data_IF_404950598093
#
_entry.id   IF_404950598093
#
_cell.length_a   1.000
_cell.length_b   1.000
_cell.length_c   1.000
_cell.angle_alpha   90.00
_cell.angle_beta   90.00
_cell.angle_gamma   90.00
#
_symmetry.space_group_name_H-M   'P 1'
#
loop_
_entity.id
_entity.type
_entity.pdbx_description
1 polymer ?
#
# COMPACT_ATOMS: atom_id res chain seq x y z
N UNK A 1 24.45 5.58 -9.99
CA UNK A 1 23.16 6.29 -9.62
C UNK A 1 22.28 4.61 -10.34
N UNK A 2 21.30 4.45 -9.79
CA UNK A 2 20.33 3.67 -10.25
C UNK A 2 20.00 4.22 -11.86
N UNK A 3 19.51 3.10 -13.11
CA UNK A 3 19.16 3.35 -14.07
C UNK A 3 17.57 2.95 -14.27
N UNK A 4 17.23 3.75 -13.71
CA UNK A 4 15.62 3.84 -13.17
C UNK A 4 15.08 3.49 -14.76
N UNK A 5 15.81 4.07 -15.94
CA UNK A 5 14.74 3.58 -17.19
C UNK A 5 14.73 1.70 -17.26
N UNK A 6 16.23 1.34 -17.17
CA UNK A 6 15.91 0.13 -16.99
C UNK A 6 14.86 -0.47 -16.61
N UNK A 7 14.94 -0.16 -14.62
CA UNK A 7 14.21 -0.83 -13.83
C UNK A 7 12.79 -0.56 -14.45
N UNK A 8 12.38 0.36 -14.77
CA UNK A 8 11.36 0.39 -15.00
C UNK A 8 10.24 -0.16 -16.52
N UNK A 9 11.15 -0.48 -17.25
CA UNK A 9 11.20 -0.77 -18.56
C UNK A 9 11.17 -2.27 -18.30
N UNK A 10 12.10 -3.24 -17.80
CA UNK A 10 12.05 -4.63 -17.12
C UNK A 10 10.83 -4.67 -16.07
N UNK A 11 10.35 -3.71 -15.49
CA UNK A 11 8.79 -3.77 -14.30
C UNK A 11 7.70 -4.37 -15.34
N UNK A 12 7.41 -3.43 -16.91
CA UNK A 12 6.73 -4.09 -17.86
C UNK A 12 6.40 -5.12 -18.17
N UNK A 13 5.20 -5.78 -18.74
CA UNK A 13 5.17 -7.41 -19.15
C UNK A 13 5.84 -6.82 -20.44
N UNK A 14 7.06 -7.84 -20.82
CA UNK A 14 7.75 -7.91 -22.00
C UNK A 14 6.88 -8.26 -23.18
N UNK A 15 5.48 -8.96 -22.69
CA UNK A 15 4.61 -9.86 -23.53
C UNK A 15 3.68 -9.03 -24.28
N UNK A 16 3.31 -7.46 -23.39
CA UNK A 16 2.72 -6.60 -23.48
C UNK A 16 2.53 -5.91 -25.06
N UNK A 17 0.90 -6.24 -25.89
CA UNK A 17 0.71 -5.98 -27.06
C UNK A 17 1.57 -4.25 -27.59
N UNK A 18 1.54 -3.78 -26.82
CA UNK A 18 1.53 -1.76 -26.58
C UNK A 18 2.65 -1.40 -25.49
N UNK A 19 3.60 -1.15 -26.08
CA UNK A 19 5.42 -1.02 -25.80
C UNK A 19 5.25 0.64 -24.60
N UNK A 20 5.86 0.63 -23.53
CA UNK A 20 5.61 1.72 -22.57
C UNK A 20 5.84 2.91 -23.11
N UNK A 21 5.05 3.63 -22.83
CA UNK A 21 5.69 5.38 -23.77
C UNK A 21 7.07 5.53 -22.26
N UNK A 22 7.60 6.59 -23.50
CA UNK A 22 8.74 7.04 -22.83
C UNK A 22 8.71 8.37 -21.99
N UNK A 23 7.57 9.01 -22.47
CA UNK A 23 7.42 10.13 -21.37
C UNK A 23 6.72 9.46 -19.93
N UNK A 24 5.84 8.57 -20.04
CA UNK A 24 5.55 7.83 -18.81
C UNK A 24 7.04 7.17 -17.78
N UNK A 25 7.55 6.91 -18.67
CA UNK A 25 9.13 6.42 -18.32
C UNK A 25 9.92 7.69 -17.81
N UNK A 26 9.70 8.67 -18.12
CA UNK A 26 10.73 9.82 -18.12
C UNK A 26 10.34 10.00 -16.59
N UNK A 27 9.14 10.55 -16.75
CA UNK A 27 8.31 11.28 -15.21
C UNK A 27 8.72 10.20 -13.70
N UNK A 28 9.28 9.27 -14.41
CA UNK A 28 8.96 8.26 -13.14
C UNK A 28 10.56 8.31 -12.99
N UNK A 29 11.58 8.13 -14.09
CA UNK A 29 12.95 7.65 -14.08
C UNK A 29 13.67 8.97 -13.37
N UNK A 30 13.44 10.57 -13.86
CA UNK A 30 13.82 11.47 -13.12
C UNK A 30 13.78 12.24 -12.09
N UNK A 31 12.17 11.60 -11.46
CA UNK A 31 12.37 12.24 -10.40
C UNK A 31 12.45 10.92 -9.09
N UNK A 32 12.87 9.43 -9.46
CA UNK A 32 12.88 8.26 -8.65
C UNK A 32 14.10 9.03 -7.49
N UNK A 33 15.05 8.97 -7.59
CA UNK A 33 16.23 9.32 -6.74
C UNK A 33 16.02 10.56 -5.92
N UNK A 34 14.87 11.40 -6.24
CA UNK A 34 14.63 12.56 -5.02
C UNK A 34 13.40 11.91 -4.50
N UNK A 35 12.23 11.25 -5.19
CA UNK A 35 11.00 10.90 -4.39
C UNK A 35 11.26 9.79 -3.46
N UNK A 36 11.38 8.93 -3.88
CA UNK A 36 11.82 7.65 -3.08
C UNK A 36 12.11 7.81 -1.79
N UNK A 37 13.46 8.47 -1.31
CA UNK A 37 13.98 8.57 -0.09
C UNK A 37 12.84 9.70 0.36
N UNK A 38 12.09 10.35 -0.35
CA UNK A 38 11.22 11.91 0.77
C UNK A 38 10.07 11.23 1.08
N UNK A 39 9.76 10.58 0.56
CA UNK A 39 8.54 9.34 1.15
C UNK A 39 8.32 8.07 1.16
N UNK A 40 9.49 7.55 1.40
CA UNK A 40 10.56 6.56 2.27
C UNK A 40 10.47 5.00 2.16
N UNK A 41 10.11 5.38 0.43
CA UNK A 41 10.86 4.45 -0.45
C UNK A 41 12.36 3.36 -0.03
N UNK A 42 12.70 3.28 0.68
CA UNK A 42 13.74 3.21 0.77
C UNK A 42 14.68 2.08 0.20
N UNK A 43 13.65 0.97 0.96
CA UNK A 43 14.24 -0.56 0.43
C UNK A 43 13.48 -0.97 -1.09
N UNK A 44 13.92 -1.74 -1.41
CA UNK A 44 13.75 -2.91 -3.01
C UNK A 44 12.47 -3.12 -3.15
N UNK A 45 12.15 -3.16 -1.52
CA UNK A 45 10.95 -3.59 -1.62
C UNK A 45 9.75 -3.22 -1.58
N UNK A 46 10.02 -1.76 -0.85
CA UNK A 46 8.74 -0.40 -1.20
C UNK A 46 9.04 0.36 -2.64
N UNK A 47 10.37 -0.25 -3.09
CA UNK A 47 10.45 0.59 -4.64
C UNK A 47 9.62 0.26 -5.35
N UNK A 48 9.90 -1.96 -5.51
CA UNK A 48 9.19 -2.80 -6.10
C UNK A 48 7.73 -2.70 -6.21
N UNK A 49 7.39 -2.66 -4.81
CA UNK A 49 5.86 -2.64 -4.92
C UNK A 49 5.12 -1.76 -5.42
N UNK A 50 5.37 -0.62 -5.40
CA UNK A 50 4.86 0.80 -5.78
C UNK A 50 5.29 0.98 -7.31
N UNK A 51 6.41 0.34 -8.36
CA UNK A 51 6.39 0.60 -9.50
C UNK A 51 5.66 -1.19 -10.21
N UNK A 52 5.39 -1.67 -9.24
CA UNK A 52 4.64 -2.99 -9.99
C UNK A 52 2.90 -2.41 -9.77
N UNK A 53 2.18 -1.50 -8.70
CA UNK A 53 1.57 -1.13 -8.83
C UNK A 53 1.08 0.06 -9.94
N UNK A 54 2.26 0.79 -10.45
CA UNK A 54 1.90 1.40 -11.04
C UNK A 54 2.02 1.54 -12.52
N UNK A 55 2.89 0.15 -12.73
CA UNK A 55 2.74 -0.99 -13.74
C UNK A 55 1.22 -0.91 -14.74
N UNK A 56 0.34 -1.74 -13.62
CA UNK A 56 -0.74 -1.84 -13.84
C UNK A 56 -1.68 -1.60 -13.53
N UNK A 57 -1.73 0.08 -12.88
CA UNK A 57 -2.50 1.12 -13.35
C UNK A 57 -2.41 1.84 -14.30
N UNK A 58 -1.62 1.86 -14.96
CA UNK A 58 -0.83 2.38 -16.47
C UNK A 58 -1.23 1.53 -17.27
N UNK A 59 -1.62 0.43 -16.89
CA UNK A 59 -1.39 -0.45 -18.34
C UNK A 59 -0.25 -0.53 -19.16
N UNK A 60 1.01 -0.86 -18.71
CA UNK A 60 2.16 -0.79 -18.37
C UNK A 60 3.08 0.25 -19.11
N UNK A 61 2.92 1.17 -18.08
CA UNK A 61 3.25 2.55 -18.23
C UNK A 61 2.46 2.76 -19.85
N UNK A 62 1.27 3.14 -20.24
CA UNK A 62 0.89 3.41 -21.53
C UNK A 62 -0.16 4.26 -21.26
N UNK A 63 -0.80 4.84 -20.47
CA UNK A 63 -1.72 5.41 -20.16
C UNK A 63 -1.57 6.53 -18.80
N UNK A 64 -2.04 7.44 -18.59
CA UNK A 64 -1.89 8.10 -17.39
C UNK A 64 -3.54 8.32 -17.07
N UNK A 65 -4.48 8.48 -17.82
CA UNK A 65 -5.69 9.12 -17.87
C UNK A 65 -6.50 7.89 -18.27
N UNK A 66 -8.00 7.93 -17.98
CA UNK A 66 -9.12 6.47 -18.45
C UNK A 66 -9.05 7.38 -19.55
N UNK A 67 -9.41 6.70 -21.04
CA UNK A 67 -10.03 7.61 -21.48
C UNK A 67 -11.36 7.97 -21.99
N UNK A 68 -12.12 7.49 -21.64
CA UNK A 68 -13.87 7.57 -21.54
C UNK A 68 -14.41 7.45 -22.79
N UNK A 69 -13.49 6.61 -23.80
CA UNK A 69 -13.82 6.93 -25.03
C UNK A 69 -14.97 5.52 -25.36
N UNK A 70 -16.68 5.50 -25.16
CA UNK A 70 -17.29 4.53 -25.47
C UNK A 70 -18.47 4.59 -26.35
N UNK A 71 -19.05 3.95 -27.19
CA UNK A 71 -19.95 3.85 -28.12
C UNK A 71 -20.91 3.85 -27.33
N UNK A 72 -22.44 3.97 -27.99
CA UNK A 72 -23.75 4.18 -27.07
C UNK A 72 -23.81 2.23 -26.50
N UNK A 73 -23.93 1.56 -27.38
CA UNK A 73 -24.32 -0.13 -27.18
C UNK A 73 -23.08 -0.03 -26.12
N UNK A 74 -21.57 -0.07 -26.25
CA UNK A 74 -20.68 -0.61 -25.45
C UNK A 74 -20.93 0.50 -23.82
N UNK A 75 -21.36 1.11 -23.45
CA UNK A 75 -21.66 2.28 -22.85
C UNK A 75 -23.29 1.64 -21.71
N UNK A 76 -24.27 0.90 -22.56
CA UNK A 76 -25.37 0.01 -21.79
C UNK A 76 -24.75 -1.22 -21.48
N UNK A 77 -23.71 -1.69 -22.57
CA UNK A 77 -23.36 -3.20 -21.85
C UNK A 77 -22.91 -3.12 -20.41
N UNK A 78 -21.73 -1.98 -20.64
CA UNK A 78 -20.69 -1.96 -19.56
C UNK A 78 -21.80 -1.07 -18.12
N UNK A 79 -22.55 -0.18 -18.49
CA UNK A 79 -22.58 0.34 -17.61
C UNK A 79 -24.49 0.14 -17.33
N UNK A 80 -24.79 -0.55 -17.38
CA UNK A 80 -26.75 -1.14 -18.07
C UNK A 80 -27.35 -0.44 -16.79
N UNK A 81 -27.02 -0.63 -15.49
CA UNK A 81 -27.55 0.34 -14.21
C UNK A 81 -27.74 1.65 -14.58
N UNK A 82 -26.81 2.65 -15.08
CA UNK A 82 -26.71 3.84 -15.74
C UNK A 82 -27.46 4.54 -16.53
N UNK A 83 -26.98 3.32 -17.74
CA UNK A 83 -27.50 3.46 -19.36
C UNK A 83 -28.57 2.47 -19.79
N UNK A 84 -30.04 2.28 -18.82
CA UNK A 84 -30.71 0.92 -19.45
C UNK A 84 -31.02 0.66 -20.51
N UNK A 85 -31.17 1.94 -21.55
CA UNK A 85 -31.20 1.71 -22.66
C UNK A 85 -29.77 2.27 -24.04
N UNK A 86 -29.59 2.31 -25.06
CA UNK A 86 -29.10 2.42 -25.66
C UNK A 86 -28.71 4.61 -26.04
N UNK A 87 -30.55 4.21 -26.43
CA UNK A 87 -31.03 5.85 -26.41
C UNK A 87 -30.52 6.48 -25.15
N UNK A 88 -30.63 6.29 -23.97
CA UNK A 88 -30.04 6.46 -22.52
C UNK A 88 -28.62 7.09 -22.53
N UNK A 89 -27.70 6.27 -23.28
CA UNK A 89 -26.45 6.06 -23.61
C UNK A 89 -26.11 7.47 -24.70
N UNK A 90 -27.02 7.77 -25.93
CA UNK A 90 -26.69 8.24 -26.91
C UNK A 90 -25.55 9.55 -26.43
N UNK A 91 -26.18 10.40 -25.43
CA UNK A 91 -25.41 11.72 -25.24
C UNK A 91 -24.02 11.74 -25.00
N UNK A 92 -23.79 10.88 -24.46
CA UNK A 92 -22.47 10.43 -23.59
C UNK A 92 -21.54 9.78 -24.45
N UNK A 93 -21.54 9.05 -25.95
CA UNK A 93 -21.34 8.29 -26.91
C UNK A 93 -20.22 9.35 -27.26
N UNK A 94 -18.73 8.52 -27.24
CA UNK A 94 -17.78 9.26 -27.75
C UNK A 94 -17.80 10.59 -27.48
N UNK A 95 -18.15 11.21 -26.03
CA UNK A 95 -18.01 12.39 -25.39
C UNK A 95 -17.24 12.03 -24.04
N UNK A 96 -16.20 11.60 -23.92
CA UNK A 96 -15.61 11.79 -22.42
C UNK A 96 -15.87 12.55 -21.17
N UNK A 97 -15.84 13.51 -21.88
CA UNK A 97 -16.39 15.04 -20.89
C UNK A 97 -17.41 14.52 -20.40
N UNK A 98 -19.07 14.58 -21.00
CA UNK A 98 -19.88 14.23 -20.56
C UNK A 98 -20.31 13.08 -19.55
N UNK A 99 -19.07 12.23 -20.06
CA UNK A 99 -19.95 10.74 -19.77
C UNK A 99 -19.13 10.50 -17.96
N UNK A 100 -17.38 11.10 -18.16
CA UNK A 100 -16.99 11.74 -16.58
C UNK A 100 -17.89 12.28 -15.71
N UNK A 101 -18.42 13.43 -15.95
CA UNK A 101 -19.39 14.56 -15.25
C UNK A 101 -20.90 13.24 -14.82
N UNK A 102 -21.14 12.63 -15.79
CA UNK A 102 -22.33 11.73 -15.37
C UNK A 102 -21.99 10.87 -14.46
N UNK A 103 -20.87 10.05 -14.73
CA UNK A 103 -20.17 8.84 -14.05
C UNK A 103 -20.05 9.11 -12.72
N UNK A 104 -19.28 10.75 -12.65
CA UNK A 104 -18.40 10.69 -11.14
C UNK A 104 -18.99 12.17 -10.24
N UNK A 105 -20.12 13.11 -11.38
CA UNK A 105 -20.55 13.96 -10.91
C UNK A 105 -21.34 13.84 -9.29
N UNK A 106 -21.59 14.47 -8.24
CA UNK A 106 -22.05 14.29 -6.90
C UNK A 106 -21.30 13.16 -6.16
N UNK A 107 -20.02 12.19 -6.36
CA UNK A 107 -19.42 11.30 -5.42
C UNK A 107 -18.08 11.72 -5.71
N UNK A 108 -17.73 11.04 -4.39
CA UNK A 108 -16.11 11.37 -3.87
C UNK A 108 -16.08 13.27 -4.06
N UNK A 109 -16.77 14.02 -3.16
CA UNK A 109 -16.27 15.12 -2.99
C UNK A 109 -16.79 16.00 -4.70
N UNK A 110 -16.99 15.61 -5.62
CA UNK A 110 -17.46 15.82 -6.73
C UNK A 110 -18.86 16.79 -6.66
N UNK A 111 -18.38 18.21 -7.14
CA UNK A 111 -20.17 18.98 -7.36
C UNK A 111 -20.97 18.49 -8.35
N UNK A 112 -22.14 18.58 -7.84
CA UNK A 112 -23.64 17.88 -8.79
C UNK A 112 -23.59 19.25 -9.63
N UNK A 113 -23.47 19.03 -10.80
CA UNK A 113 -23.45 19.61 -12.15
C UNK A 113 -23.02 20.59 -12.55
N UNK A 114 -21.32 20.49 -11.96
CA UNK A 114 -20.20 21.27 -12.99
C UNK A 114 -19.37 19.92 -13.52
N UNK A 115 -18.16 20.62 -14.18
CA UNK A 115 -16.99 19.54 -14.67
C UNK A 115 -16.59 18.77 -13.72
N UNK A 116 -16.47 18.68 -12.27
CA UNK A 116 -15.23 17.81 -11.57
C UNK A 116 -15.54 16.40 -11.61
N UNK A 117 -16.35 16.07 -12.64
CA UNK A 117 -16.47 14.72 -12.77
C UNK A 117 -15.28 14.57 -13.84
N UNK A 118 -15.06 15.20 -14.76
CA UNK A 118 -14.30 15.28 -15.87
C UNK A 118 -12.66 16.08 -15.29
N UNK A 119 -12.95 16.91 -14.42
CA UNK A 119 -11.52 17.89 -14.20
C UNK A 119 -10.89 16.50 -12.94
N UNK A 120 -11.66 15.74 -11.94
CA UNK A 120 -11.16 14.95 -11.31
C UNK A 120 -11.98 13.20 -11.76
N UNK A 121 -11.62 12.78 -12.77
CA UNK A 121 -11.39 11.67 -13.67
C UNK A 121 -10.34 10.94 -12.95
N UNK A 122 -10.18 9.76 -13.05
CA UNK A 122 -9.38 8.48 -13.07
C UNK A 122 -8.21 8.97 -13.67
N UNK A 123 -7.14 9.46 -12.76
CA UNK A 123 -5.68 9.95 -13.92
C UNK A 123 -4.10 9.58 -12.79
N UNK A 124 -3.18 9.54 -13.54
CA UNK A 124 -1.97 9.88 -12.96
C UNK A 124 -1.39 8.09 -12.42
N UNK A 125 -0.29 8.16 -12.06
CA UNK A 125 0.47 6.79 -12.25
C UNK A 125 -0.48 5.57 -10.85
N UNK A 126 -1.13 6.13 -9.87
CA UNK A 126 -1.89 5.48 -9.02
C UNK A 126 -3.25 5.24 -9.58
N UNK A 127 -4.07 5.99 -10.42
CA UNK A 127 -5.23 6.19 -10.97
C UNK A 127 -6.28 7.13 -9.94
N UNK A 128 -5.74 7.90 -8.89
CA UNK A 128 -6.92 8.65 -8.71
C UNK A 128 -8.04 9.30 -8.53
N UNK A 129 -9.09 9.24 -8.31
CA UNK A 129 -10.89 9.45 -8.78
C UNK A 129 -11.22 10.54 -7.52
N UNK A 130 -11.93 11.65 -8.29
CA UNK A 130 -12.72 12.13 -7.30
C UNK A 130 -11.80 13.76 -6.77
N UNK A 131 -13.06 14.59 -6.27
CA UNK A 131 -12.27 15.78 -5.38
C UNK A 131 -11.92 15.39 -4.25
N UNK A 132 -12.44 14.89 -3.15
CA UNK A 132 -11.83 14.43 -1.94
C UNK A 132 -10.67 13.82 -2.06
N UNK A 133 -10.26 12.80 -3.07
CA UNK A 133 -9.17 12.24 -2.83
C UNK A 133 -7.83 13.34 -3.52
N UNK A 134 -8.30 14.24 -4.33
CA UNK A 134 -7.52 15.52 -4.72
C UNK A 134 -7.17 16.13 -3.39
N UNK A 135 -8.20 16.46 -2.49
CA UNK A 135 -8.40 16.94 -1.49
C UNK A 135 -7.39 16.81 -0.20
N UNK A 136 -7.42 15.71 0.03
CA UNK A 136 -6.46 14.63 0.83
C UNK A 136 -5.17 14.62 0.05
N UNK A 137 -5.10 14.31 -1.18
CA UNK A 137 -3.60 14.62 -1.75
C UNK A 137 -2.90 16.02 -1.36
N UNK A 138 -4.01 16.96 -2.13
CA UNK A 138 -3.51 18.50 -1.63
C UNK A 138 -2.92 18.75 -0.03
N UNK A 139 -3.75 18.37 0.90
CA UNK A 139 -3.56 18.02 2.30
C UNK A 139 -2.07 18.13 2.37
N UNK A 140 -1.79 16.83 1.77
CA UNK A 140 -0.24 16.29 2.64
C UNK A 140 0.76 16.63 1.78
N UNK A 141 0.37 17.69 0.72
CA UNK A 141 1.39 18.08 -0.20
C UNK A 141 1.60 19.51 -0.03
N UNK A 142 0.86 20.28 1.18
CA UNK A 142 0.82 21.46 1.08
C UNK A 142 0.10 22.94 -0.18
N UNK A 143 -0.71 21.95 -1.06
CA UNK A 143 -1.12 22.75 -2.48
C UNK A 143 -2.70 22.39 -2.16
N UNK A 144 -3.54 23.33 -3.20
CA UNK A 144 -4.86 22.88 -3.56
C UNK A 144 -5.45 22.12 -3.70
N UNK A 145 -6.31 21.13 -3.78
CA UNK A 145 -7.30 20.29 -4.60
C UNK A 145 -7.05 20.38 -5.95
N UNK A 146 -7.32 21.46 -6.26
CA UNK A 146 -7.27 21.84 -8.21
C UNK A 146 -5.87 21.54 -8.52
N UNK A 147 -4.68 22.46 -7.89
CA UNK A 147 -3.29 22.04 -8.33
C UNK A 147 -2.68 20.30 -7.75
N UNK A 148 -3.43 20.10 -6.65
CA UNK A 148 -3.30 18.07 -6.49
C UNK A 148 -3.59 17.28 -7.79
N UNK A 149 -4.72 17.68 -8.37
CA UNK A 149 -5.44 17.13 -9.62
C UNK A 149 -4.46 17.02 -10.54
N UNK A 150 -3.92 18.38 -10.88
CA UNK A 150 -3.37 18.59 -11.82
C UNK A 150 -2.26 17.81 -11.73
N UNK A 151 -1.83 18.13 -11.13
CA UNK A 151 0.00 17.53 -10.39
C UNK A 151 0.19 15.78 -10.98
N UNK A 152 -0.98 15.22 -10.77
CA UNK A 152 -1.45 13.72 -10.62
C UNK A 152 -0.62 13.19 -12.39
N UNK A 153 -0.65 13.94 -12.86
CA UNK A 153 -0.42 13.77 -14.62
C UNK A 153 1.03 14.84 -14.74
N UNK A 154 0.89 15.51 -13.79
CA UNK A 154 2.43 16.43 -14.32
C UNK A 154 3.84 16.26 -14.37
N UNK A 155 4.13 16.07 -15.15
CA UNK A 155 5.56 15.11 -15.58
C UNK A 155 6.38 15.45 -14.25
N UNK A 156 6.61 16.86 -13.82
CA UNK A 156 7.55 16.86 -11.93
C UNK A 156 6.79 16.18 -11.40
N UNK A 157 5.37 16.29 -11.10
CA UNK A 157 4.49 15.97 -9.86
C UNK A 157 4.02 14.22 -9.87
N UNK A 158 3.71 13.89 -11.00
CA UNK A 158 3.22 12.64 -10.98
C UNK A 158 3.61 11.47 -9.78
N UNK A 159 5.14 11.12 -9.81
CA UNK A 159 5.87 10.41 -8.86
C UNK A 159 5.68 11.11 -7.51
N UNK A 160 5.53 12.10 -7.14
CA UNK A 160 5.33 12.66 -5.82
C UNK A 160 4.12 12.23 -5.62
N UNK A 161 2.98 12.68 -6.50
CA UNK A 161 1.48 12.32 -6.60
C UNK A 161 1.33 10.77 -5.82
N UNK A 162 2.17 9.94 -6.45
CA UNK A 162 2.31 8.24 -6.53
C UNK A 162 2.59 8.13 -5.30
N UNK A 163 3.74 8.52 -4.56
CA UNK A 163 4.50 7.99 -3.45
C UNK A 163 3.27 8.42 -2.76
N UNK A 164 2.67 9.50 -2.50
CA UNK A 164 1.92 9.99 -1.59
C UNK A 164 0.80 9.78 -1.55
N UNK A 165 0.16 9.08 -2.56
CA UNK A 165 -1.23 8.22 -2.36
C UNK A 165 -0.94 6.85 -1.68
N UNK A 166 0.32 6.48 -2.12
CA UNK A 166 0.55 4.94 -1.83
C UNK A 166 0.85 5.32 -0.17
N UNK A 167 1.29 6.20 0.24
CA UNK A 167 1.64 6.37 1.72
C UNK A 167 0.45 6.77 2.78
N UNK A 168 -0.94 7.55 2.08
CA UNK A 168 -2.07 7.76 1.98
C UNK A 168 -2.95 6.46 2.58
N UNK A 169 -2.49 5.56 1.71
CA UNK A 169 -3.60 4.26 1.58
C UNK A 169 -2.79 3.26 2.59
N UNK A 170 -1.49 3.62 3.34
CA UNK A 170 -1.46 2.95 4.02
C UNK A 170 -0.69 1.44 3.54
N UNK A 171 0.38 1.59 2.20
CA UNK A 171 0.20 0.25 1.80
C UNK A 171 1.65 0.25 2.30
N UNK A 172 2.64 1.33 2.62
CA UNK A 172 4.12 0.91 3.15
C UNK A 172 4.22 -0.73 3.75
N UNK A 173 3.15 -0.76 5.16
CA UNK A 173 3.57 -1.90 6.02
C UNK A 173 3.65 -2.87 5.53
N UNK A 174 2.83 -2.77 4.35
CA UNK A 174 2.18 -4.52 3.23
C UNK A 174 3.39 -4.31 2.05
N UNK A 175 3.94 -3.14 1.70
CA UNK A 175 5.15 -3.27 1.25
C UNK A 175 6.60 -3.92 1.73
N UNK A 176 7.22 -3.44 3.22
CA UNK A 176 7.81 -4.46 4.15
C UNK A 176 7.74 -5.73 4.32
N UNK A 177 6.29 -6.52 3.86
CA UNK A 177 6.35 -7.83 4.32
C UNK A 177 6.16 -8.55 2.64
N UNK A 178 6.24 -7.39 1.38
CA UNK A 178 7.02 -8.32 0.21
C UNK A 178 5.07 -8.69 -0.01
N UNK A 179 4.23 -7.95 0.64
CA UNK A 179 1.95 -8.78 0.80
C UNK A 179 1.56 -8.14 -0.11
N UNK A 180 1.94 -8.86 -1.45
CA UNK A 180 0.93 -7.89 -2.63
C UNK A 180 0.01 -8.06 -2.74
N UNK A 181 -0.94 -9.10 -2.02
CA UNK A 181 -2.37 -9.31 -1.79
C UNK A 181 -2.39 -7.73 -0.98
N UNK A 182 -1.96 -7.75 0.03
CA UNK A 182 -2.53 -6.82 1.02
C UNK A 182 -2.43 -5.46 0.46
N UNK A 183 -1.11 -5.45 -0.43
CA UNK A 183 -0.76 -3.91 -1.34
C UNK A 183 -2.18 -3.63 -2.10
N UNK A 184 -2.30 -4.80 -3.09
CA UNK A 184 -3.71 -4.38 -3.81
C UNK A 184 -4.74 -4.57 -3.19
N UNK A 185 -5.27 -4.86 -2.18
CA UNK A 185 -6.56 -4.41 -1.64
C UNK A 185 -6.54 -2.79 -1.03
N UNK A 186 -5.50 -2.69 -0.78
CA UNK A 186 -5.31 -1.63 -0.07
C UNK A 186 -5.67 -0.46 -0.94
N UNK A 187 -4.67 -0.63 -2.91
CA UNK A 187 -4.80 0.31 -3.73
C UNK A 187 -5.95 0.53 -4.78
N UNK A 188 -6.42 -0.54 -4.44
CA UNK A 188 -7.69 -0.96 -5.28
C UNK A 188 -8.99 -1.48 -4.92
N UNK A 189 -9.10 -1.53 -3.54
CA UNK A 189 -10.48 -1.68 -3.23
C UNK A 189 -10.20 -2.68 -2.86
N UNK A 190 -10.13 -4.19 -3.75
CA UNK A 190 -10.27 -5.38 -4.14
C UNK A 190 -8.90 -6.32 -4.45
N UNK A 191 -9.23 -7.54 -5.44
CA UNK A 191 -7.60 -8.22 -5.90
C UNK A 191 -7.61 -8.45 -7.48
N UNK A 192 -8.59 -6.81 -8.13
CA UNK A 192 -8.54 -6.44 -9.47
C UNK A 192 -6.59 -6.44 -10.15
N UNK A 193 -6.71 -7.22 -10.70
CA UNK A 193 -4.75 -7.10 -11.54
C UNK A 193 -3.87 -8.26 -10.93
N UNK A 194 -4.71 -8.70 -9.22
CA UNK A 194 -3.43 -9.47 -8.69
C UNK A 194 -2.26 -9.81 -8.79
N UNK A 195 -2.59 -10.92 -9.99
CA UNK A 195 -1.63 -11.84 -10.70
C UNK A 195 -0.43 -11.17 -11.82
N UNK A 196 -1.26 -9.79 -12.41
CA UNK A 196 -0.64 -9.15 -13.26
C UNK A 196 0.41 -8.18 -12.12
N UNK A 197 0.16 -7.80 -10.60
CA UNK A 197 0.71 -7.04 -9.81
C UNK A 197 1.63 -7.80 -8.89
N UNK A 198 1.30 -9.57 -9.10
CA UNK A 198 2.84 -10.46 -8.36
C UNK A 198 4.02 -10.37 -9.77
N UNK A 199 3.23 -10.43 -10.71
CA UNK A 199 4.36 -10.37 -11.55
C UNK A 199 4.88 -9.50 -11.99
N UNK A 200 4.77 -8.26 -11.98
CA UNK A 200 5.72 -7.07 -11.99
C UNK A 200 6.38 -6.83 -10.79
N UNK A 201 5.63 -7.08 -9.34
CA UNK A 201 6.40 -6.68 -8.55
C UNK A 201 7.98 -8.18 -8.37
N UNK A 202 7.80 -9.18 -9.46
CA UNK A 202 8.82 -9.76 -8.92
C UNK A 202 10.01 -9.63 -10.02
N UNK A 203 9.44 -8.85 -10.97
CA UNK A 203 10.17 -8.00 -12.09
C UNK A 203 10.80 -7.13 -11.75
N UNK A 204 9.86 -6.05 -10.94
CA UNK A 204 10.79 -4.99 -10.90
C UNK A 204 12.29 -5.29 -9.05
N UNK A 205 11.61 -6.04 -8.18
CA UNK A 205 11.91 -6.60 -7.52
C UNK A 205 13.77 -7.31 -8.30
N UNK A 206 13.75 -7.88 -9.22
CA UNK A 206 14.84 -8.70 -10.37
C UNK A 206 15.83 -7.86 -10.62
N UNK A 207 15.25 -6.30 -11.51
CA UNK A 207 15.48 -5.63 -12.00
C UNK A 207 16.45 -4.63 -10.62
N UNK A 208 15.46 -3.88 -9.47
CA UNK A 208 16.27 -3.20 -9.02
C UNK A 208 17.41 -4.02 -7.88
N UNK A 209 17.23 -5.46 -7.48
CA UNK A 209 18.24 -6.48 -6.94
C UNK A 209 19.38 -5.89 -8.02
N UNK A 210 19.51 -6.51 -9.31
CA UNK A 210 20.78 -6.40 -10.36
C UNK A 210 21.25 -5.23 -10.93
N UNK A 211 20.57 -3.66 -10.57
CA UNK A 211 21.36 -2.93 -10.41
C UNK A 211 22.28 -2.30 -8.85
N UNK A 212 21.68 -2.76 -8.18
CA UNK A 212 21.83 -3.37 -6.29
C UNK A 212 23.48 -3.43 -6.26
N UNK A 213 23.51 -4.93 -7.48
CA UNK A 213 24.52 -5.20 -7.56
C UNK A 213 25.66 -5.31 -8.45
N UNK A 214 25.08 -4.44 -9.70
CA UNK A 214 25.95 -4.00 -10.66
C UNK A 214 26.90 -2.51 -9.62
N UNK A 215 26.12 -2.18 -8.74
CA UNK A 215 26.97 -0.66 -8.03
C UNK A 215 27.91 -1.28 -6.86
N UNK A 216 27.57 -2.41 -6.62
CA UNK A 216 28.31 -3.21 -5.61
C UNK A 216 29.84 -3.45 -6.28
N UNK A 217 29.57 -3.86 -7.30
CA UNK A 217 30.95 -4.35 -8.56
C UNK A 217 31.67 -3.13 -9.10
N UNK A 218 31.31 -2.12 -9.44
CA UNK A 218 31.83 -0.47 -9.79
C UNK A 218 31.94 0.14 -8.32
N UNK A 219 31.82 -0.14 -7.24
CA UNK A 219 32.79 0.14 -5.77
C UNK A 219 33.63 0.24 -5.85
N UNK A 220 34.74 1.27 -5.94
CA UNK A 220 36.18 0.87 -5.21
C UNK A 220 36.26 -0.33 -4.62
N UNK A 221 37.39 -1.35 -4.78
CA UNK A 221 38.33 -2.51 -3.75
C UNK A 221 38.39 -1.71 -3.10
N UNK A 222 38.55 -1.07 -1.44
CA UNK A 222 39.39 -1.18 -0.42
C UNK A 222 40.05 -2.31 0.08
N UNK A 223 41.24 -2.80 -0.21
CA UNK A 223 41.90 -3.90 -0.12
C UNK A 223 41.54 -4.84 1.04
N UNK A 224 41.33 -3.88 1.50
CA UNK A 224 40.51 -5.15 3.54
C UNK A 224 40.21 -6.50 2.82
N UNK A 225 40.57 -7.39 3.54
CA UNK A 225 39.73 -8.93 3.10
C UNK A 225 38.53 -9.01 3.39
N UNK A 226 37.45 -9.77 2.92
CA UNK A 226 36.60 -9.30 3.09
C UNK A 226 36.06 -10.42 4.18
N UNK A 227 35.82 -9.95 5.13
CA UNK A 227 35.60 -10.84 6.49
C UNK A 227 34.24 -11.32 6.16
N UNK A 228 34.08 -12.52 6.08
CA UNK A 228 33.02 -13.57 6.30
C UNK A 228 31.90 -13.26 6.75
N UNK A 229 31.00 -12.83 7.31
CA UNK A 229 29.55 -13.04 7.49
C UNK A 229 28.93 -11.46 7.29
N UNK A 230 27.91 -11.27 6.69
CA UNK A 230 26.46 -10.60 6.51
C UNK A 230 26.34 -10.22 7.70
N UNK A 231 26.33 -8.46 8.14
CA UNK A 231 26.31 -8.47 9.51
C UNK A 231 24.96 -8.84 10.35
N UNK A 232 25.17 -8.62 11.55
CA UNK A 232 24.59 -9.40 12.51
C UNK A 232 23.39 -8.07 13.10
N UNK A 233 22.17 -8.47 13.39
CA UNK A 233 21.53 -7.28 14.33
C UNK A 233 21.78 -6.76 15.09
N UNK A 234 23.02 -7.21 16.33
CA UNK A 234 23.73 -6.77 17.19
C UNK A 234 24.47 -6.26 16.24
N UNK A 235 25.27 -5.97 15.56
CA UNK A 235 26.44 -5.29 14.35
C UNK A 235 25.97 -3.73 14.13
N UNK A 236 25.00 -4.20 13.55
CA UNK A 236 24.11 -2.85 13.26
C UNK A 236 23.25 -2.22 14.38
N UNK A 237 23.00 -2.98 15.32
CA UNK A 237 23.42 -1.90 16.44
C UNK A 237 23.85 -1.35 17.43
N UNK A 238 24.92 -2.06 17.61
CA UNK A 238 26.45 -1.30 17.43
C UNK A 238 26.84 -0.05 16.65
N UNK A 239 26.75 -0.51 15.57
CA UNK A 239 26.86 0.43 14.49
C UNK A 239 25.72 1.37 14.58
N UNK A 240 25.15 1.89 15.35
CA UNK A 240 24.08 3.10 15.36
C UNK A 240 22.65 3.06 14.25
N UNK A 241 22.52 2.16 13.76
CA UNK A 241 21.62 1.73 12.60
C UNK A 241 20.37 2.62 13.40
N UNK A 242 20.08 3.84 12.62
CA UNK A 242 18.41 4.12 13.16
C UNK A 242 17.61 3.75 12.93
N UNK A 243 17.46 2.66 11.81
CA UNK A 243 16.16 1.73 11.83
C UNK A 243 16.00 0.41 12.85
N UNK A 244 16.91 -0.03 12.98
CA UNK A 244 17.16 -1.26 14.12
C UNK A 244 16.66 -0.50 15.64
N UNK A 245 17.03 0.54 16.10
CA UNK A 245 17.05 1.35 17.07
C UNK A 245 15.42 1.61 17.00
N UNK A 246 14.60 2.01 16.25
CA UNK A 246 13.44 2.12 15.54
C UNK A 246 12.48 1.00 16.17
N UNK A 247 12.96 -0.25 15.55
CA UNK A 247 12.59 -1.56 15.56
C UNK A 247 12.29 -2.20 17.22
N UNK A 248 13.95 -1.51 17.96
CA UNK A 248 14.00 -2.25 19.15
C UNK A 248 12.76 -1.22 19.98
N UNK A 249 12.96 -0.17 19.86
CA UNK A 249 11.65 0.92 20.59
C UNK A 249 10.14 0.75 20.09
N UNK A 250 10.44 -0.47 18.96
CA UNK A 250 8.66 -0.82 18.83
C UNK A 250 8.85 -2.22 19.67
N UNK A 251 9.58 -2.94 19.81
CA UNK A 251 9.50 -4.27 20.89
C UNK A 251 9.24 -3.94 22.03
N UNK A 252 10.44 -2.81 22.47
CA UNK A 252 10.40 -2.28 23.92
C UNK A 252 8.56 -1.54 24.29
N UNK A 253 7.96 -0.71 23.20
CA UNK A 253 6.85 -0.44 23.64
C UNK A 253 5.98 -1.49 23.57
N UNK A 254 5.78 -2.50 22.60
CA UNK A 254 4.86 -3.52 22.76
C UNK A 254 4.91 -4.54 24.36
N UNK A 255 6.78 -4.68 24.77
CA UNK A 255 6.66 -5.22 25.72
C UNK A 255 6.34 -4.98 26.82
N UNK A 256 6.83 -3.58 27.20
CA UNK A 256 6.18 -2.39 27.72
C UNK A 256 4.85 -2.14 28.25
N UNK A 257 3.74 -2.24 26.89
CA UNK A 257 2.46 -2.65 26.90
C UNK A 257 2.02 -3.77 27.64
N UNK A 258 2.90 -4.78 27.12
CA UNK A 258 1.97 -6.41 27.57
C UNK A 258 2.62 -6.64 29.27
N UNK A 259 3.46 -5.83 29.61
CA UNK A 259 3.52 -5.90 30.88
C UNK A 259 2.55 -4.95 31.89
N UNK A 260 2.15 -3.77 31.57
CA UNK A 260 1.27 -3.36 31.93
C UNK A 260 0.08 -3.74 31.83
N UNK A 261 -0.26 -4.37 30.81
CA UNK A 261 -1.51 -5.61 30.62
C UNK A 261 -1.50 -6.55 31.13
N UNK A 262 -0.50 -7.28 31.61
CA UNK A 262 0.68 -8.39 32.69
C UNK A 262 0.10 -7.83 33.73
N UNK A 263 0.40 -6.36 34.77
CA UNK A 263 0.15 -5.49 36.08
C UNK A 263 -1.07 -5.20 36.18
N UNK A 264 -2.17 -4.91 35.36
CA UNK A 264 -3.83 -4.80 35.43
C UNK A 264 -3.85 -6.44 35.07
N UNK A 265 -3.89 -7.27 34.86
CA UNK A 265 -4.42 -8.91 34.74
C UNK A 265 -3.22 -9.40 36.21
N UNK A 266 -2.71 -8.57 37.63
CA UNK A 266 -2.93 -9.05 38.35
C UNK A 266 -4.57 -9.15 39.39
N UNK A 267 -5.39 -9.16 38.54
CA UNK A 267 -6.75 -9.74 38.56
C UNK A 267 -6.67 -11.35 38.34
N UNK A 268 -5.76 -12.00 38.51
CA UNK A 268 -5.65 -13.38 37.66
C UNK A 268 -6.09 -14.31 38.64
N UNK A 269 -7.30 -13.82 40.17
CA UNK A 269 -8.28 -14.61 40.39
C UNK A 269 -9.39 -14.76 39.88
N UNK A 270 -9.81 -13.58 38.84
CA UNK A 270 -11.07 -13.88 37.90
C UNK A 270 -10.64 -14.72 36.55
N UNK A 271 -9.45 -15.78 36.69
CA UNK A 271 -9.35 -16.34 35.34
C UNK A 271 -10.00 -17.62 35.71
N UNK A 272 -10.00 -18.27 36.73
CA UNK A 272 -10.73 -19.27 37.81
C UNK A 272 -12.94 -18.99 37.46
N UNK A 273 -12.87 -18.06 37.84
CA UNK A 273 -13.87 -17.68 37.69
C UNK A 273 -14.92 -17.33 36.75
N UNK A 274 -14.09 -16.42 35.46
CA UNK A 274 -14.09 -16.77 34.47
C UNK A 274 -14.63 -18.33 32.85
N UNK A 275 -13.64 -19.19 33.81
CA UNK A 275 -13.82 -20.52 33.62
C UNK A 275 -14.63 -21.19 33.99
N UNK A 276 -15.21 -21.15 35.18
CA UNK A 276 -16.44 -21.47 36.00
C UNK A 276 -18.00 -21.71 35.13
N UNK A 277 -17.71 -19.65 34.91
CA UNK A 277 -18.94 -19.21 34.64
C UNK A 277 -19.09 -19.68 33.23
N UNK A 278 -17.93 -19.86 32.49
CA UNK A 278 -18.37 -20.43 30.88
C UNK A 278 -18.54 -21.91 30.83
N UNK A 279 -18.54 -22.78 31.66
CA UNK A 279 -18.66 -24.15 31.81
C UNK A 279 -20.12 -23.94 32.32
N UNK A 280 -20.26 -23.09 33.65
CA UNK A 280 -21.94 -23.01 33.19
C UNK A 280 -23.22 -22.34 32.24
N UNK A 281 -22.04 -21.37 31.30
CA UNK A 281 -22.77 -21.09 30.33
C UNK A 281 -23.46 -22.36 29.06
N UNK A 282 -22.22 -23.15 29.28
CA UNK A 282 -22.15 -24.02 28.25
C UNK A 282 -23.36 -25.01 28.51
N UNK A 283 -23.51 -25.17 29.90
CA UNK A 283 -24.17 -26.25 30.35
C UNK A 283 -25.56 -25.32 30.39
N UNK A 284 -25.86 -24.12 30.52
CA UNK A 284 -27.40 -23.24 30.70
C UNK A 284 -28.09 -23.47 29.19
N UNK A 285 -26.60 -23.52 27.99
CA UNK A 285 -27.52 -23.50 26.48
C UNK A 285 -27.98 -24.83 26.35
N UNK A 286 -27.33 -25.76 26.86
CA UNK A 286 -27.80 -27.11 26.75
C UNK A 286 -29.12 -27.42 27.61
N UNK A 287 -28.99 -26.59 28.86
CA UNK A 287 -30.56 -27.29 29.10
C UNK A 287 -31.49 -26.15 28.54
N UNK A 288 -31.65 -25.51 27.38
CA UNK A 288 -32.62 -24.82 27.17
C UNK A 288 -33.46 -23.20 27.21
N UNK A 289 -32.26 -22.76 27.81
CA UNK A 289 -32.40 -21.33 28.12
C UNK A 289 -32.49 -20.58 26.72
N UNK A 290 -33.24 -19.82 26.32
CA UNK A 290 -33.11 -19.11 25.05
C UNK A 290 -31.25 -18.51 24.72
N UNK A 291 -31.27 -18.09 23.66
CA UNK A 291 -29.73 -18.11 23.48
C UNK A 291 -29.69 -16.80 23.71
N UNK A 292 -30.56 -15.63 23.50
CA UNK A 292 -30.71 -14.23 23.83
C UNK A 292 -30.42 -13.91 25.44
N UNK A 293 -31.35 -14.82 26.06
CA UNK A 293 -30.49 -14.63 27.96
C UNK A 293 -28.93 -15.02 28.07
N UNK A 294 -28.85 -15.97 27.78
CA UNK A 294 -27.32 -16.52 27.94
C UNK A 294 -26.80 -15.29 26.95
N UNK A 295 -26.74 -14.56 25.84
CA UNK A 295 -26.41 -13.54 25.17
C UNK A 295 -26.15 -12.53 26.31
N UNK A 296 -27.14 -11.89 26.84
CA UNK A 296 -26.98 -10.68 27.62
C UNK A 296 -26.45 -11.34 28.76
N UNK A 297 -26.28 -12.20 29.03
CA UNK A 297 -25.33 -12.20 30.75
C UNK A 297 -24.26 -12.51 30.45
N UNK A 298 -23.84 -13.02 29.34
CA UNK A 298 -22.44 -12.87 29.23
C UNK A 298 -21.67 -12.31 27.92
N UNK A 299 -22.45 -11.66 27.41
CA UNK A 299 -21.69 -10.48 26.14
C UNK A 299 -20.69 -9.58 27.10
N UNK A 300 -21.12 -9.23 28.07
CA UNK A 300 -19.70 -8.04 28.93
C UNK A 300 -18.54 -9.18 28.80
N UNK A 301 -18.74 -10.41 29.27
CA UNK A 301 -17.51 -11.03 28.98
C UNK A 301 -16.66 -11.55 27.40
N UNK A 302 -17.62 -11.86 26.41
CA UNK A 302 -17.28 -11.99 25.53
C UNK A 302 -16.25 -10.75 25.09
N UNK A 303 -17.09 -9.43 24.78
CA UNK A 303 -16.85 -8.48 24.68
C UNK A 303 -15.02 -8.02 25.34
N UNK A 304 -14.70 -8.77 26.38
CA UNK A 304 -13.67 -8.74 27.12
C UNK A 304 -12.90 -9.69 26.67
N UNK A 305 -12.98 -10.56 26.28
CA UNK A 305 -12.27 -11.90 25.51
C UNK A 305 -12.07 -11.35 24.11
N UNK A 306 -13.02 -10.91 23.55
CA UNK A 306 -13.11 -10.54 22.15
C UNK A 306 -11.63 -8.96 22.15
N UNK A 307 -11.65 -8.27 22.77
CA UNK A 307 -10.74 -7.16 23.13
C UNK A 307 -9.59 -7.54 23.10
N UNK A 308 -9.52 -8.12 24.25
CA UNK A 308 -7.99 -8.78 24.75
C UNK A 308 -7.37 -9.88 23.99
N UNK A 309 -7.92 -10.65 22.69
CA UNK A 309 -7.80 -11.40 21.83
C UNK A 309 -6.98 -10.24 20.45
N UNK A 310 -8.30 -9.13 20.01
CA UNK A 310 -7.80 -8.25 19.23
C UNK A 310 -6.47 -7.33 19.99
N UNK A 311 -6.54 -7.19 21.05
CA UNK A 311 -5.14 -6.90 22.11
C UNK A 311 -4.03 -7.30 21.24
N UNK A 312 -4.07 -8.56 21.87
CA UNK A 312 -2.62 -9.57 21.58
C UNK A 312 -2.36 -10.13 20.04
N UNK A 313 -3.32 -9.63 18.88
CA UNK A 313 -3.33 -9.66 17.72
C UNK A 313 -2.63 -8.21 17.37
N UNK A 314 -2.97 -7.30 17.81
CA UNK A 314 -1.67 -6.03 16.87
C UNK A 314 -1.06 -6.24 18.51
N UNK A 315 -0.57 -5.98 19.62
CA UNK A 315 0.69 -6.72 19.73
C UNK A 315 1.66 -7.32 19.08
N UNK A 316 1.25 -8.78 18.96
CA UNK A 316 1.83 -9.85 18.05
C UNK A 316 2.06 -9.24 16.90
N UNK A 317 1.32 -8.45 15.53
CA UNK A 317 0.97 -7.79 14.38
C UNK A 317 2.41 -6.96 14.31
N UNK A 318 2.26 -5.96 15.60
CA UNK A 318 3.84 -5.28 15.60
C UNK A 318 5.02 -5.68 15.96
N UNK A 319 4.92 -6.49 17.09
CA UNK A 319 5.69 -7.41 17.37
C UNK A 319 6.82 -8.66 16.31
N UNK A 320 5.80 -9.25 15.48
CA UNK A 320 6.44 -9.51 13.97
C UNK A 320 7.13 -8.45 12.83
N UNK A 321 6.47 -7.34 13.07
CA UNK A 321 6.44 -6.26 11.81
C UNK A 321 8.23 -5.71 12.05
N UNK A 322 8.08 -5.85 13.74
CA UNK A 322 9.80 -4.76 14.03
C UNK A 322 10.53 -5.92 14.00
N UNK A 323 10.12 -7.50 13.97
CA UNK A 323 11.27 -8.70 13.52
C UNK A 323 11.74 -8.48 12.14
N UNK A 324 10.31 -8.11 11.01
CA UNK A 324 10.42 -8.16 9.87
C UNK A 324 11.27 -7.16 9.20
N UNK A 325 11.23 -5.92 9.90
CA UNK A 325 12.44 -4.78 9.46
C UNK A 325 13.59 -4.73 10.12
N UNK A 326 13.85 -5.90 11.39
CA UNK A 326 15.35 -6.00 11.87
C UNK A 326 15.93 -7.13 10.21
N UNK A 327 15.18 -7.99 9.67
CA UNK A 327 15.79 -9.07 8.93
C UNK A 327 16.14 -8.33 8.27
N UNK A 328 15.22 -7.77 6.94
CA UNK A 328 15.17 -7.03 5.73
C UNK A 328 16.29 -6.03 6.01
N UNK A 329 16.57 -5.34 7.37
CA UNK A 329 18.06 -4.60 7.66
C UNK A 329 19.37 -5.39 7.32
N UNK A 330 19.24 -6.47 8.09
CA UNK A 330 20.24 -7.58 7.76
C UNK A 330 20.72 -7.70 6.26
N UNK A 331 19.18 -8.25 5.63
CA UNK A 331 19.52 -8.44 4.21
C UNK A 331 20.09 -7.28 3.22
N UNK A 332 19.39 -5.94 3.63
CA UNK A 332 19.97 -4.91 2.99
C UNK A 332 21.75 -4.85 3.36
N UNK A 333 22.24 -4.98 5.04
CA UNK A 333 23.34 -4.57 5.21
C UNK A 333 24.34 -5.56 4.13
N UNK A 334 24.20 -7.10 4.69
CA UNK A 334 24.36 -7.70 4.12
C UNK A 334 25.01 -7.62 2.23
N UNK A 335 23.93 -6.97 1.68
CA UNK A 335 23.65 -6.66 -0.10
C UNK A 335 24.45 -5.43 -0.13
N UNK A 336 25.37 -4.73 0.90
CA UNK A 336 25.89 -3.54 0.56
C UNK A 336 24.74 -2.10 0.60
N UNK A 337 23.95 -2.55 0.46
CA UNK A 337 22.92 -1.39 0.89
C UNK A 337 22.86 -0.58 1.65
N UNK A 338 23.62 0.40 1.96
CA UNK A 338 23.60 1.86 2.75
C UNK A 338 23.95 0.75 4.24
N UNK A 339 25.35 0.88 4.04
CA UNK A 339 26.62 1.02 5.43
C UNK A 339 26.86 2.34 5.80
N UNK A 340 25.58 3.30 6.66
CA UNK A 340 25.68 4.35 6.76
C UNK A 340 24.92 5.08 7.00
N UNK A 341 24.93 5.21 8.82
CA UNK A 341 23.96 6.30 9.92
C UNK A 341 22.34 6.58 9.65
#
# INVERSE_FOLDING_TARGET
MTDWNAVIRATADPRAKKKPDAAIIGMIADHADDQFPTWGFTTIRRKAALLAHICVETANFTALEENLNYSAERLHEVWRKRFPTVESATPFAHNPRALANKVYGGRMGNRAGTDDGWLNRGKGLLQSTGHDNAGELGKKLGVSPEVASAWLIHPDHALECACTLFVLLGALPAADSGDVVAQTKRINGGRNGLAERQAAYARAMRALSLETAKARVEAPQDDAEPTETPPSVGELRAAGSRTIKGADQAQQGVAGAMVSVAGASAALSQIKDVADQAQEAATAVQSGVSALEALRDYWPLLGVVGLSAAAAYFVWRAWRGASLVKAARVDDAASGLNIGR
#
